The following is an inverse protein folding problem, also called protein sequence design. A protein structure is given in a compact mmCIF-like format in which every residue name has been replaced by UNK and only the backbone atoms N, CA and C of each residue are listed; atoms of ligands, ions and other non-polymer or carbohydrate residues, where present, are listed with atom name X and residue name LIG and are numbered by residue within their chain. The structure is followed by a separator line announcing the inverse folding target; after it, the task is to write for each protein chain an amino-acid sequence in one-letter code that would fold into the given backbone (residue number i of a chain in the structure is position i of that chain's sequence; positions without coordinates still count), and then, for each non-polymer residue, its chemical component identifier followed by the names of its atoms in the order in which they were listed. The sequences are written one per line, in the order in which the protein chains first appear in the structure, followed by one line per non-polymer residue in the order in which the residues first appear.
data_IF_112122849586
#
_entry.id   IF_112122849586
#
_cell.length_a   1.000
_cell.length_b   1.000
_cell.length_c   1.000
_cell.angle_alpha   90.00
_cell.angle_beta   90.00
_cell.angle_gamma   90.00
#
_symmetry.space_group_name_H-M   'P 1'
#
loop_
_entity.id
_entity.type
_entity.pdbx_description
1 polymer ?
#
# COMPACT_ATOMS: atom_id res chain seq x y z
N UNK A 1 -5.66 2.42 -44.52
CA UNK A 1 -4.58 2.24 -44.06
C UNK A 1 -4.66 3.20 -42.84
N UNK A 2 -5.07 2.87 -41.89
CA UNK A 2 -5.05 3.19 -40.72
C UNK A 2 -3.95 3.78 -39.66
N UNK A 3 -4.64 5.09 -39.76
CA UNK A 3 -4.03 5.98 -38.44
C UNK A 3 -4.47 5.65 -37.08
N UNK A 4 -3.68 4.84 -36.48
CA UNK A 4 -4.25 4.49 -35.00
C UNK A 4 -3.51 5.80 -34.33
N UNK A 5 -4.73 5.77 -33.23
CA UNK A 5 -4.71 6.93 -32.19
C UNK A 5 -3.62 6.42 -31.30
N UNK A 6 -2.58 6.91 -31.25
CA UNK A 6 -2.41 7.03 -30.17
C UNK A 6 -2.92 7.94 -29.08
N UNK A 7 -3.82 7.52 -28.27
CA UNK A 7 -4.62 8.00 -26.65
C UNK A 7 -4.04 7.01 -26.07
N UNK A 8 -2.73 7.26 -25.50
CA UNK A 8 -2.27 7.24 -23.91
C UNK A 8 -2.95 7.68 -23.40
N UNK A 9 -4.06 7.06 -22.68
CA UNK A 9 -4.83 7.27 -21.80
C UNK A 9 -3.87 7.63 -20.59
N UNK A 10 -3.09 8.79 -20.36
CA UNK A 10 -2.94 9.34 -18.97
C UNK A 10 -4.16 8.90 -17.94
N UNK A 11 -3.98 8.23 -17.00
CA UNK A 11 -4.71 7.51 -16.32
C UNK A 11 -4.74 8.96 -14.99
N UNK A 12 -6.17 9.84 -15.14
CA UNK A 12 -6.02 10.97 -14.53
C UNK A 12 -5.53 10.85 -13.20
N UNK A 13 -5.21 10.07 -11.94
CA UNK A 13 -4.36 9.47 -11.25
C UNK A 13 -2.76 10.82 -11.18
N UNK A 14 -2.41 10.05 -12.57
CA UNK A 14 -1.21 10.81 -13.21
C UNK A 14 -1.28 12.09 -13.15
N UNK A 15 -2.14 12.21 -14.18
CA UNK A 15 -1.96 13.62 -14.46
C UNK A 15 -1.98 15.09 -13.44
N UNK A 16 -2.52 14.21 -12.46
CA UNK A 16 -2.94 14.79 -10.67
C UNK A 16 -1.80 15.03 -10.34
N UNK A 17 -1.07 13.81 -10.35
CA UNK A 17 0.50 13.67 -9.61
C UNK A 17 1.61 14.47 -10.19
N UNK A 18 1.70 14.96 -11.83
CA UNK A 18 2.19 15.50 -12.40
C UNK A 18 1.75 17.29 -12.31
N UNK A 19 0.50 17.55 -11.76
CA UNK A 19 0.32 18.48 -11.97
C UNK A 19 0.46 19.12 -10.15
N UNK A 20 0.46 18.37 -9.52
CA UNK A 20 1.00 18.43 -8.06
C UNK A 20 2.59 18.60 -8.20
N UNK A 21 3.68 18.03 -8.72
CA UNK A 21 4.60 18.09 -8.43
C UNK A 21 4.87 19.43 -9.47
N UNK A 22 4.26 20.14 -10.78
CA UNK A 22 4.69 21.27 -11.33
C UNK A 22 4.14 22.34 -10.49
N UNK A 23 3.16 22.27 -9.94
CA UNK A 23 2.35 23.35 -9.02
C UNK A 23 3.55 23.29 -7.71
N UNK A 24 3.95 22.42 -7.08
CA UNK A 24 5.22 22.51 -6.31
C UNK A 24 6.27 23.21 -6.54
N UNK A 25 7.00 22.66 -7.99
CA UNK A 25 8.25 23.45 -7.99
C UNK A 25 8.03 24.89 -8.52
N UNK A 26 6.41 25.12 -9.07
CA UNK A 26 6.33 26.86 -9.58
C UNK A 26 6.56 27.27 -8.21
N UNK A 27 5.41 27.05 -7.23
CA UNK A 27 5.69 27.76 -5.62
C UNK A 27 7.21 27.90 -5.09
N UNK A 28 8.18 26.82 -5.37
CA UNK A 28 9.40 26.92 -5.07
C UNK A 28 9.93 27.71 -5.16
N UNK A 29 10.03 27.81 -6.84
CA UNK A 29 10.55 28.91 -7.53
C UNK A 29 10.18 30.54 -7.59
N UNK A 30 8.93 30.05 -6.91
CA UNK A 30 8.39 31.56 -6.58
C UNK A 30 8.44 31.79 -4.86
N UNK A 31 9.14 31.15 -4.21
CA UNK A 31 9.58 31.52 -2.89
C UNK A 31 11.38 31.83 -3.12
N UNK A 32 11.74 31.07 -3.35
CA UNK A 32 12.99 31.47 -3.82
C UNK A 32 13.30 32.66 -4.69
N UNK A 33 12.59 33.28 -5.85
CA UNK A 33 12.56 34.10 -6.30
C UNK A 33 11.92 35.46 -5.13
N UNK A 34 11.17 35.64 -4.59
CA UNK A 34 11.07 35.90 -3.28
C UNK A 34 11.73 36.80 -2.15
N UNK A 35 12.90 35.37 -1.83
CA UNK A 35 13.95 35.83 -1.12
C UNK A 35 14.56 36.12 -1.40
N UNK A 36 15.56 35.99 -2.47
CA UNK A 36 16.26 36.59 -2.94
C UNK A 36 16.00 37.88 -3.38
N UNK A 37 15.15 38.55 -4.20
CA UNK A 37 14.77 39.89 -3.90
C UNK A 37 14.84 40.69 -2.66
N UNK A 38 14.52 40.13 -1.67
CA UNK A 38 14.19 40.55 -0.40
C UNK A 38 15.70 41.20 0.25
N UNK A 39 16.25 40.34 -0.31
CA UNK A 39 18.05 39.87 0.14
C UNK A 39 18.81 40.62 -0.50
N UNK A 40 18.58 41.08 -1.84
CA UNK A 40 18.86 42.06 -2.71
C UNK A 40 18.59 43.45 -2.09
N UNK A 41 17.41 43.82 -1.55
CA UNK A 41 17.22 44.88 -1.38
C UNK A 41 17.71 45.60 0.28
N UNK A 42 17.54 44.31 1.04
CA UNK A 42 18.13 44.96 2.47
C UNK A 42 19.66 44.90 2.29
N UNK A 43 20.27 44.28 1.07
CA UNK A 43 21.94 44.34 1.23
C UNK A 43 22.39 45.78 0.39
N UNK A 44 21.43 46.05 -0.27
CA UNK A 44 21.73 47.45 -1.16
C UNK A 44 21.22 48.97 0.19
N UNK A 45 19.86 48.98 0.85
CA UNK A 45 20.24 49.53 2.46
C UNK A 45 20.68 49.23 3.35
N UNK A 46 21.46 48.32 3.56
CA UNK A 46 22.63 48.08 4.35
C UNK A 46 23.93 48.84 4.00
N UNK A 47 24.24 48.86 2.56
CA UNK A 47 25.75 49.25 2.31
C UNK A 47 24.98 50.86 2.18
N UNK A 48 24.08 51.29 1.84
CA UNK A 48 23.52 52.76 2.44
C UNK A 48 23.89 53.29 3.69
N UNK A 49 23.62 52.30 4.67
CA UNK A 49 24.03 53.04 6.25
C UNK A 49 25.24 52.69 6.56
N UNK A 50 26.30 51.51 5.63
CA UNK A 50 27.60 51.85 6.17
C UNK A 50 28.35 52.68 5.62
N UNK A 51 27.94 53.36 3.94
CA UNK A 51 28.60 54.37 3.67
C UNK A 51 27.91 55.68 4.33
N UNK A 52 27.23 56.17 5.21
CA UNK A 52 27.15 56.90 5.76
C UNK A 52 27.74 56.91 6.93
N UNK A 53 27.85 55.87 7.79
CA UNK A 53 28.74 55.84 8.77
C UNK A 53 30.10 56.26 8.79
N UNK A 54 30.71 55.54 7.14
CA UNK A 54 32.47 56.33 7.08
C UNK A 54 32.08 57.71 6.62
N UNK A 55 31.18 58.54 6.22
CA UNK A 55 31.25 59.65 5.87
C UNK A 55 31.07 60.41 6.77
N UNK A 56 30.59 60.35 8.23
CA UNK A 56 30.09 60.76 9.40
C UNK A 56 31.69 60.63 10.28
N UNK A 57 32.62 59.55 9.95
CA UNK A 57 33.74 59.52 10.26
C UNK A 57 34.30 59.96 9.70
N UNK A 58 34.94 60.28 8.35
CA UNK A 58 35.46 61.33 7.35
C UNK A 58 35.22 62.99 8.15
N UNK A 59 33.86 62.83 8.18
CA UNK A 59 33.57 64.66 9.22
C UNK A 59 34.38 64.96 10.23
N UNK A 60 34.30 63.99 11.21
CA UNK A 60 35.01 63.77 12.65
C UNK A 60 36.44 63.40 12.64
N UNK A 61 36.91 63.00 11.94
CA UNK A 61 38.55 63.07 11.54
C UNK A 61 38.74 64.38 10.72
N UNK A 62 38.15 64.75 9.43
CA UNK A 62 38.49 66.09 9.36
C UNK A 62 38.53 67.44 10.01
N UNK A 63 37.88 67.47 10.59
CA UNK A 63 37.36 68.36 12.14
C UNK A 63 38.42 68.02 13.57
N UNK A 64 39.02 67.32 13.31
CA UNK A 64 40.02 66.60 14.00
C UNK A 64 41.42 67.19 13.94
N UNK A 65 41.70 66.67 12.45
CA UNK A 65 42.72 67.33 11.88
C UNK A 65 42.97 68.80 11.51
N UNK A 66 41.98 69.70 11.37
CA UNK A 66 42.05 70.93 11.72
C UNK A 66 42.21 71.32 12.67
N UNK A 67 41.75 71.40 13.43
CA UNK A 67 41.76 71.39 15.39
C UNK A 67 43.59 71.29 15.55
N UNK A 68 44.05 70.13 15.10
CA UNK A 68 45.30 69.38 15.26
C UNK A 68 46.32 70.03 14.36
N UNK A 69 45.94 70.59 13.18
CA UNK A 69 46.41 71.35 12.02
C UNK A 69 47.05 72.98 12.61
N UNK A 70 45.63 73.33 13.28
CA UNK A 70 45.48 74.69 13.46
C UNK A 70 46.83 74.82 14.54
N UNK A 71 46.45 73.92 15.81
CA UNK A 71 47.32 73.92 16.77
C UNK A 71 48.84 73.63 16.67
N UNK A 72 49.43 72.81 15.57
CA UNK A 72 50.72 72.66 14.93
C UNK A 72 51.31 73.74 14.72
N UNK A 73 50.37 74.14 13.81
CA UNK A 73 50.76 75.56 13.17
C UNK A 73 50.93 76.56 14.11
N UNK A 74 49.80 76.94 15.29
CA UNK A 74 50.26 78.06 16.60
C UNK A 74 51.50 77.70 17.03
N UNK A 75 51.66 76.66 17.66
CA UNK A 75 53.13 76.18 18.53
C UNK A 75 54.70 76.87 17.76
N UNK A 76 54.13 76.01 16.81
CA UNK A 76 55.66 76.03 15.61
C UNK A 76 55.72 77.30 14.80
N UNK A 77 54.98 77.73 13.91
CA UNK A 77 54.78 79.04 13.55
C UNK A 77 55.21 78.59 12.21
N UNK A 78 55.73 76.88 11.64
CA UNK A 78 55.77 76.01 10.45
C UNK A 78 54.67 75.85 9.77
N UNK A 79 54.33 76.57 8.37
CA UNK A 79 53.46 76.44 7.61
C UNK A 79 52.95 74.51 7.03
N UNK A 80 54.21 73.92 7.57
CA UNK A 80 54.39 72.42 6.77
C UNK A 80 52.92 71.89 8.01
N UNK A 81 52.95 72.33 9.11
CA UNK A 81 51.79 71.91 10.01
C UNK A 81 50.20 72.38 10.01
N UNK A 82 50.13 72.83 8.85
CA UNK A 82 49.13 73.78 8.44
C UNK A 82 48.18 72.21 7.11
N UNK A 83 48.80 71.28 6.81
CA UNK A 83 48.80 70.21 6.36
C UNK A 83 47.49 70.00 6.61
N UNK A 84 47.26 69.02 7.96
CA UNK A 84 45.86 68.36 7.95
C UNK A 84 44.85 69.40 8.20
N UNK A 85 45.42 70.53 8.56
CA UNK A 85 44.11 71.68 8.16
C UNK A 85 43.34 71.67 6.76
N UNK A 86 44.39 71.56 6.20
CA UNK A 86 43.77 72.21 4.43
C UNK A 86 43.57 70.46 4.30
N UNK A 87 43.67 69.69 4.33
CA UNK A 87 43.16 68.27 4.60
C UNK A 87 41.94 67.80 4.95
N UNK A 88 41.87 68.63 6.10
CA UNK A 88 40.28 68.51 6.70
C UNK A 88 39.37 69.40 6.23
N UNK A 89 39.97 71.16 5.88
CA UNK A 89 38.88 71.51 4.72
C UNK A 89 38.12 71.11 3.61
N UNK A 90 39.43 70.67 2.66
CA UNK A 90 38.95 70.26 1.53
C UNK A 90 37.86 68.66 1.55
N UNK A 91 37.79 67.94 2.72
CA UNK A 91 37.15 66.97 2.77
C UNK A 91 35.38 66.90 3.54
N UNK A 92 35.32 68.03 4.45
CA UNK A 92 34.10 68.66 4.86
C UNK A 92 33.34 68.52 3.86
N UNK A 93 33.53 69.37 2.95
CA UNK A 93 32.26 69.89 1.50
C UNK A 93 32.02 68.56 1.07
N UNK A 94 33.16 67.88 0.61
CA UNK A 94 32.56 66.55 -0.16
C UNK A 94 31.74 65.74 0.94
N UNK A 95 32.15 65.19 1.89
CA UNK A 95 31.52 64.33 2.56
C UNK A 95 29.56 64.75 2.90
N UNK A 96 29.82 66.09 3.58
CA UNK A 96 28.76 66.47 3.74
C UNK A 96 27.83 66.33 2.94
N UNK A 97 28.04 66.75 1.50
CA UNK A 97 27.08 66.44 0.12
C UNK A 97 27.15 64.89 -0.15
N UNK A 98 28.19 64.23 0.75
CA UNK A 98 27.97 63.02 -0.44
C UNK A 98 26.87 62.47 0.72
N UNK A 99 26.72 62.42 2.22
CA UNK A 99 25.72 62.23 3.19
C UNK A 99 23.95 62.54 2.99
N UNK A 100 24.03 63.41 2.09
CA UNK A 100 22.97 64.25 1.87
C UNK A 100 22.15 63.25 0.65
N UNK A 101 23.33 63.22 -0.13
CA UNK A 101 22.99 62.51 -1.48
C UNK A 101 22.67 61.02 -0.91
N UNK A 102 23.00 60.17 -0.08
CA UNK A 102 22.86 58.90 0.39
C UNK A 102 21.66 58.92 1.34
N UNK A 103 21.30 59.93 2.11
CA UNK A 103 20.63 59.81 2.61
C UNK A 103 18.86 60.41 1.88
N UNK A 104 18.99 60.97 0.93
CA UNK A 104 18.02 61.50 -0.14
C UNK A 104 16.68 61.58 -0.03
N UNK A 105 15.61 60.81 0.13
CA UNK A 105 14.06 60.98 0.27
C UNK A 105 13.49 60.49 1.43
N UNK A 106 14.75 59.58 1.94
CA UNK A 106 14.06 58.28 2.95
C UNK A 106 14.71 58.91 4.14
N UNK A 107 15.67 59.74 4.13
CA UNK A 107 15.86 60.40 5.63
C UNK A 107 14.42 60.40 6.75
N UNK A 108 15.17 60.30 7.87
CA UNK A 108 13.69 60.48 9.24
C UNK A 108 13.84 62.25 9.26
N UNK A 109 13.43 62.61 9.65
CA UNK A 109 13.57 64.20 10.23
C UNK A 109 14.42 64.62 11.24
N UNK A 110 14.50 63.03 12.10
CA UNK A 110 15.73 63.54 13.14
C UNK A 110 17.32 63.51 12.06
N UNK A 111 17.55 62.68 11.39
CA UNK A 111 18.77 62.21 10.47
C UNK A 111 18.79 64.05 9.87
N UNK A 112 17.83 64.45 9.17
CA UNK A 112 17.53 65.83 8.32
C UNK A 112 18.35 66.95 9.29
N UNK A 113 17.40 66.94 10.46
CA UNK A 113 18.02 67.73 11.29
C UNK A 113 19.65 67.90 12.12
N UNK A 114 19.83 66.46 12.51
CA UNK A 114 21.25 66.72 12.50
C UNK A 114 22.12 66.54 11.78
N UNK A 115 21.84 66.17 10.29
CA UNK A 115 22.46 66.37 9.15
C UNK A 115 22.96 68.31 9.02
N UNK A 116 22.03 68.77 8.74
CA UNK A 116 21.68 70.31 9.17
C UNK A 116 22.93 70.88 10.40
N UNK A 117 22.61 70.19 11.41
CA UNK A 117 23.55 70.62 12.46
C UNK A 117 25.09 70.47 12.50
N UNK A 118 24.78 69.45 11.66
CA UNK A 118 26.61 69.26 11.62
C UNK A 118 27.02 69.96 10.61
N UNK A 119 26.12 70.54 9.34
CA UNK A 119 26.74 71.20 8.14
C UNK A 119 27.46 72.47 8.71
N UNK A 120 26.17 73.09 10.12
CA UNK A 120 26.20 74.53 10.22
C UNK A 120 27.30 74.48 11.30
N UNK A 121 27.83 73.36 12.32
CA UNK A 121 28.88 73.12 13.33
C UNK A 121 30.06 73.42 12.55
N UNK A 122 30.09 72.33 11.64
CA UNK A 122 31.10 72.26 10.64
C UNK A 122 31.83 73.18 10.04
N UNK A 123 30.75 74.33 9.31
CA UNK A 123 31.34 75.10 8.89
C UNK A 123 31.64 76.47 9.70
N UNK A 124 31.35 76.45 10.95
CA UNK A 124 31.52 77.41 12.05
C UNK A 124 33.04 76.98 12.49
N UNK A 125 33.04 75.90 12.58
CA UNK A 125 34.35 75.86 12.95
C UNK A 125 35.66 75.76 11.88
N UNK A 126 35.51 75.37 11.18
CA UNK A 126 36.08 75.64 10.06
C UNK A 126 36.10 77.30 9.50
N UNK A 127 35.39 78.22 10.13
CA UNK A 127 35.61 79.61 9.42
C UNK A 127 35.91 80.25 11.08
N UNK A 128 35.98 79.67 11.99
CA UNK A 128 36.68 80.05 13.53
C UNK A 128 38.40 79.23 12.63
N UNK A 129 38.55 78.55 12.85
CA UNK A 129 40.06 77.65 12.63
C UNK A 129 41.03 78.59 11.14
N UNK A 130 40.54 79.29 9.86
CA UNK A 130 40.57 80.24 9.20
C UNK A 130 41.10 81.64 9.56
N UNK A 131 39.70 82.32 10.48
CA UNK A 131 40.47 83.12 11.19
C UNK A 131 41.48 82.99 11.89
N UNK A 132 41.72 82.37 12.56
CA UNK A 132 42.91 81.79 13.82
C UNK A 132 44.37 81.86 12.71
N UNK A 133 43.88 80.89 11.63
CA UNK A 133 44.95 80.93 11.03
C UNK A 133 45.60 82.25 9.91
N UNK A 134 44.26 82.85 9.71
CA UNK A 134 44.59 84.17 8.73
C UNK A 134 45.59 85.28 9.73
N UNK A 135 44.95 85.33 11.08
CA UNK A 135 45.64 86.19 12.16
C UNK A 135 47.59 85.72 12.28
N UNK A 136 47.18 84.39 12.37
CA UNK A 136 48.75 83.95 12.96
C UNK A 136 49.61 84.37 11.42
N UNK A 137 49.43 83.95 10.26
CA UNK A 137 50.16 84.30 8.78
C UNK A 137 50.10 85.83 8.91
N UNK A 138 49.27 87.00 9.16
CA UNK A 138 49.58 88.12 9.56
C UNK A 138 50.16 88.49 10.96
N UNK A 139 50.93 87.54 11.08
CA UNK A 139 52.08 87.82 12.63
C UNK A 139 51.18 88.51 13.89
N UNK A 140 50.07 88.78 13.78
CA UNK A 140 49.04 89.11 14.74
C UNK A 140 48.81 87.80 16.19
N UNK A 141 50.09 86.81 16.20
CA UNK A 141 49.84 86.01 17.48
C UNK A 141 49.23 86.36 18.93
N UNK A 142 49.34 87.65 19.37
CA UNK A 142 48.27 87.79 20.72
C UNK A 142 47.00 87.78 20.16
N UNK A 143 46.04 88.49 19.40
CA UNK A 143 44.63 88.46 18.40
C UNK A 143 44.63 86.75 18.32
N UNK A 144 45.22 85.88 17.53
CA UNK A 144 45.07 84.80 17.39
C UNK A 144 44.79 84.06 18.29
N UNK A 145 45.58 84.22 19.86
CA UNK A 145 45.73 83.41 20.75
C UNK A 145 44.38 83.94 21.51
N UNK A 146 44.02 85.22 21.55
CA UNK A 146 42.90 85.74 22.59
C UNK A 146 41.55 84.78 21.97
N UNK A 147 41.56 85.08 20.50
CA UNK A 147 40.12 84.30 19.53
C UNK A 147 40.34 82.87 20.15
N UNK A 148 41.67 81.85 19.99
CA UNK A 148 41.67 80.37 20.44
C UNK A 148 41.17 80.25 21.50
N UNK A 149 41.46 81.41 22.88
CA UNK A 149 41.38 80.91 24.32
C UNK A 149 39.76 81.36 24.64
N UNK A 150 38.63 81.82 24.17
CA UNK A 150 37.58 81.64 24.41
C UNK A 150 36.87 79.90 23.82
N UNK A 151 36.11 80.14 24.60
CA UNK A 151 35.45 78.72 25.24
C UNK A 151 34.72 78.21 23.72
N UNK A 152 34.37 79.25 22.80
CA UNK A 152 33.42 79.19 22.32
C UNK A 152 33.52 77.71 20.77
N UNK A 153 34.98 78.06 20.49
CA UNK A 153 35.82 77.13 19.34
C UNK A 153 35.51 75.53 20.43
N UNK A 154 35.37 75.23 21.39
CA UNK A 154 35.42 74.22 22.32
C UNK A 154 34.22 73.77 22.25
N UNK A 155 33.11 74.17 22.95
CA UNK A 155 32.04 74.16 22.44
C UNK A 155 31.17 73.78 21.12
N UNK A 156 31.30 74.47 19.73
CA UNK A 156 31.44 74.40 18.77
C UNK A 156 31.47 72.76 18.55
N UNK A 157 32.92 71.93 18.62
CA UNK A 157 33.46 70.98 18.55
C UNK A 157 32.83 70.32 19.49
N UNK A 158 31.83 70.20 20.80
CA UNK A 158 31.87 69.23 22.13
C UNK A 158 30.01 69.12 21.17
N UNK A 159 29.55 69.99 20.60
CA UNK A 159 28.62 69.79 20.41
C UNK A 159 28.24 69.26 18.84
N UNK A 160 29.73 69.67 18.15
CA UNK A 160 29.44 69.17 16.64
C UNK A 160 29.90 67.18 16.64
N UNK A 161 30.35 67.18 18.37
CA UNK A 161 30.72 65.16 18.45
C UNK A 161 29.68 64.60 19.04
N UNK A 162 28.75 65.43 19.49
CA UNK A 162 27.47 65.02 19.89
C UNK A 162 26.53 64.62 18.91
N UNK A 163 25.99 66.02 18.01
CA UNK A 163 25.39 65.17 16.54
C UNK A 163 25.88 64.38 15.91
N UNK A 164 27.51 64.14 15.55
CA UNK A 164 27.82 63.10 14.89
C UNK A 164 27.79 61.70 15.60
N UNK A 165 27.76 61.49 17.11
CA UNK A 165 27.84 60.27 17.36
C UNK A 165 25.79 60.05 17.87
N UNK A 166 25.34 60.96 17.54
CA UNK A 166 23.61 60.67 17.85
C UNK A 166 23.41 59.90 16.40
N UNK A 167 24.15 60.66 15.03
CA UNK A 167 23.34 60.52 14.22
C UNK A 167 24.39 59.14 13.63
N UNK A 168 25.88 58.65 14.33
CA UNK A 168 25.87 57.23 14.05
C UNK A 168 25.21 56.25 15.02
N UNK A 169 24.78 56.56 16.43
CA UNK A 169 24.22 56.10 16.55
C UNK A 169 22.97 55.53 16.20
N UNK A 170 21.96 56.38 15.55
CA UNK A 170 21.07 56.11 14.47
C UNK A 170 21.21 55.14 13.46
N UNK A 171 22.21 55.25 12.87
CA UNK A 171 22.52 54.56 11.78
C UNK A 171 22.98 53.61 11.94
N UNK A 172 23.70 53.02 12.94
CA UNK A 172 23.91 51.68 13.73
C UNK A 172 22.94 50.95 14.50
N UNK A 173 22.16 51.98 14.62
CA UNK A 173 20.88 50.90 15.15
C UNK A 173 19.91 50.43 14.24
N UNK A 174 19.74 51.41 13.07
CA UNK A 174 18.95 51.26 11.86
C UNK A 174 19.98 49.18 11.00
N UNK A 175 21.29 49.60 11.15
CA UNK A 175 21.99 48.57 10.25
C UNK A 175 22.00 47.55 11.24
N UNK A 176 21.93 47.51 12.77
CA UNK A 176 21.54 46.14 13.72
C UNK A 176 20.33 45.60 13.58
N UNK A 177 19.21 46.76 13.22
CA UNK A 177 17.78 46.23 13.13
C UNK A 177 17.64 45.09 11.85
N UNK A 178 18.18 45.56 10.91
CA UNK A 178 18.29 44.87 9.57
C UNK A 178 19.18 43.66 9.66
N UNK A 179 20.35 43.64 9.90
CA UNK A 179 20.94 42.44 10.53
C UNK A 179 20.25 41.31 11.28
N UNK A 180 19.41 41.92 11.77
CA UNK A 180 17.98 40.62 12.63
C UNK A 180 17.12 40.46 12.06
N UNK A 181 16.82 41.19 10.77
CA UNK A 181 15.48 40.72 9.83
C UNK A 181 16.08 40.03 8.92
N UNK A 182 17.29 39.96 8.32
CA UNK A 182 18.15 38.66 7.35
C UNK A 182 18.05 37.49 8.29
N UNK A 183 18.58 37.59 9.40
CA UNK A 183 18.63 36.54 10.08
C UNK A 183 17.28 35.64 10.46
N UNK A 184 16.26 36.23 10.75
CA UNK A 184 14.66 35.70 10.75
C UNK A 184 14.58 35.29 9.23
N UNK A 185 14.23 36.07 8.52
CA UNK A 185 14.15 35.44 7.19
C UNK A 185 14.59 34.42 6.58
N UNK A 186 16.35 34.18 6.53
CA UNK A 186 17.05 32.70 6.66
C UNK A 186 16.54 31.67 7.30
N UNK A 187 16.01 31.97 8.62
CA UNK A 187 15.78 30.68 9.62
C UNK A 187 14.09 30.49 8.78
N UNK A 188 13.53 30.94 8.36
CA UNK A 188 12.17 30.43 7.94
C UNK A 188 12.60 29.87 6.38
N UNK A 189 13.21 30.18 5.44
CA UNK A 189 12.87 29.28 4.00
C UNK A 189 13.36 27.99 4.15
N UNK A 190 15.05 27.18 4.86
CA UNK A 190 15.18 25.86 5.23
C UNK A 190 13.78 25.11 5.67
N UNK A 191 12.91 25.10 6.44
CA UNK A 191 11.83 24.56 7.31
C UNK A 191 11.13 24.38 6.28
N UNK A 192 10.66 25.20 5.30
CA UNK A 192 9.29 25.77 4.13
C UNK A 192 10.03 25.05 2.72
N UNK A 193 11.11 24.88 2.41
CA UNK A 193 11.91 23.87 1.46
C UNK A 193 11.91 22.20 2.31
N UNK A 194 12.36 22.40 3.19
CA UNK A 194 11.96 20.87 3.92
C UNK A 194 10.64 20.45 4.07
N UNK A 195 9.33 21.14 4.25
CA UNK A 195 8.29 20.78 4.28
C UNK A 195 8.01 20.24 2.76
N UNK A 196 8.36 21.14 1.78
CA UNK A 196 7.87 21.21 0.54
C UNK A 196 8.95 19.68 0.05
N UNK A 197 9.74 19.27 -0.23
CA UNK A 197 10.70 18.35 -0.44
C UNK A 197 9.77 17.06 0.54
N UNK A 198 9.41 17.00 1.58
CA UNK A 198 8.79 16.16 2.14
C UNK A 198 7.71 16.02 1.70
N UNK A 199 6.73 16.91 1.12
CA UNK A 199 5.77 16.58 0.33
C UNK A 199 5.51 15.65 -1.02
N UNK A 200 6.61 16.65 -1.66
CA UNK A 200 7.60 15.59 -2.43
C UNK A 200 7.53 14.03 -2.67
N UNK A 201 8.40 14.15 -1.97
CA UNK A 201 8.43 12.61 -1.19
C UNK A 201 7.47 11.78 -0.78
N UNK A 202 6.55 11.96 -0.02
CA UNK A 202 5.15 11.68 0.37
C UNK A 202 3.98 11.61 -1.57
N UNK A 203 4.17 12.35 -1.97
CA UNK A 203 3.35 12.73 -3.30
C UNK A 203 3.96 11.59 -4.21
N UNK A 204 5.64 11.25 -4.74
CA UNK A 204 6.16 9.83 -5.30
C UNK A 204 5.58 8.42 -4.64
N UNK A 205 6.08 8.60 -2.97
CA UNK A 205 5.64 7.39 -2.60
C UNK A 205 4.13 6.81 -2.70
N UNK A 206 3.26 7.88 -2.24
CA UNK A 206 1.66 7.54 -2.54
C UNK A 206 1.37 6.85 -4.47
N UNK A 207 2.46 7.90 -5.07
CA UNK A 207 2.15 7.50 -6.83
C UNK A 207 2.81 6.22 -6.67
N UNK A 208 3.44 6.11 -6.17
CA UNK A 208 4.34 4.42 -6.67
C UNK A 208 3.86 3.43 -5.91
N UNK A 209 2.86 3.94 -4.78
CA UNK A 209 1.92 2.78 -4.21
C UNK A 209 0.93 2.53 -4.91
N UNK A 210 0.08 3.58 -5.92
CA UNK A 210 -1.13 3.50 -6.67
C UNK A 210 -0.53 2.97 -7.75
N UNK A 211 0.77 2.95 -8.67
CA UNK A 211 0.93 2.14 -9.44
C UNK A 211 1.47 0.62 -9.38
N UNK A 212 1.90 0.59 -8.54
CA UNK A 212 2.09 -1.13 -8.01
C UNK A 212 0.65 -1.83 -7.55
N UNK A 213 0.00 -0.53 -6.93
CA UNK A 213 -1.60 -1.77 -6.50
C UNK A 213 -2.26 -1.99 -7.96
N UNK A 214 -1.95 -1.23 -8.56
CA UNK A 214 -2.89 -0.97 -9.93
C UNK A 214 -2.05 -2.24 -11.03
N UNK A 215 -0.70 -2.60 -11.06
CA UNK A 215 -0.44 -3.83 -11.67
C UNK A 215 -0.20 -4.58 -10.74
N UNK A 216 -0.80 -4.70 -9.74
CA UNK A 216 -0.91 -6.31 -8.94
C UNK A 216 -2.27 -6.63 -9.32
N UNK A 217 -3.11 -6.15 -9.30
CA UNK A 217 -4.54 -6.29 -9.33
C UNK A 217 -4.63 -6.91 -10.72
N UNK A 218 -4.10 -6.09 -11.75
CA UNK A 218 -4.17 -6.68 -13.51
C UNK A 218 -3.57 -7.90 -13.62
N UNK A 219 -2.05 -8.17 -12.59
CA UNK A 219 -1.85 -9.16 -12.79
C UNK A 219 -2.33 -10.90 -11.98
N UNK A 220 -2.98 -10.16 -10.88
CA UNK A 220 -4.27 -11.40 -10.13
C UNK A 220 -5.51 -11.67 -11.25
N UNK A 221 -5.54 -11.06 -11.53
CA UNK A 221 -6.68 -10.79 -12.93
C UNK A 221 -6.53 -11.83 -13.88
N UNK A 222 -5.03 -11.32 -14.23
CA UNK A 222 -4.95 -12.31 -15.49
C UNK A 222 -4.63 -13.70 -15.41
N UNK A 223 -4.24 -13.77 -13.77
CA UNK A 223 -3.94 -15.61 -13.23
C UNK A 223 -5.30 -16.01 -13.42
N UNK A 224 -5.97 -15.26 -12.53
CA UNK A 224 -7.22 -16.24 -12.44
C UNK A 224 -8.37 -16.00 -13.66
N UNK A 225 -8.29 -15.49 -14.54
CA UNK A 225 -8.66 -15.85 -15.84
C UNK A 225 -7.88 -17.29 -16.71
N UNK A 226 -6.67 -17.40 -16.41
CA UNK A 226 -6.08 -18.37 -16.91
C UNK A 226 -6.35 -19.99 -15.95
N UNK A 227 -6.62 -19.60 -14.53
CA UNK A 227 -6.71 -20.90 -13.90
C UNK A 227 -8.38 -21.01 -14.27
N UNK A 228 -9.21 -19.87 -14.59
CA UNK A 228 -10.98 -20.40 -14.64
C UNK A 228 -10.55 -21.06 -15.92
N UNK A 229 -9.79 -20.94 -17.34
CA UNK A 229 -9.96 -21.27 -18.56
C UNK A 229 -9.48 -22.73 -18.50
N UNK A 230 -8.57 -23.13 -17.63
CA UNK A 230 -7.83 -24.48 -17.45
C UNK A 230 -8.88 -25.57 -16.53
N UNK A 231 -9.66 -25.06 -15.45
CA UNK A 231 -10.75 -25.35 -14.81
C UNK A 231 -11.97 -25.98 -15.95
N UNK A 232 -12.55 -24.95 -16.32
CA UNK A 232 -13.56 -25.65 -17.50
C UNK A 232 -13.02 -26.57 -18.42
N UNK A 233 -11.93 -26.00 -19.14
CA UNK A 233 -11.45 -27.81 -19.94
C UNK A 233 -11.06 -28.74 -19.03
N UNK A 234 -10.47 -28.96 -17.76
CA UNK A 234 -10.43 -30.02 -16.94
C UNK A 234 -11.66 -30.83 -16.81
N UNK A 235 -13.24 -29.73 -16.84
CA UNK A 235 -14.33 -30.21 -16.32
C UNK A 235 -15.20 -30.61 -17.21
N UNK A 236 -14.96 -30.18 -18.63
CA UNK A 236 -15.31 -30.56 -20.26
C UNK A 236 -14.48 -32.09 -20.36
N UNK A 237 -13.17 -32.33 -20.15
CA UNK A 237 -12.56 -33.35 -20.33
C UNK A 237 -13.05 -34.60 -19.42
N UNK A 238 -13.75 -34.04 -18.06
CA UNK A 238 -14.12 -35.22 -17.16
C UNK A 238 -15.54 -35.84 -17.86
N UNK A 239 -16.13 -34.87 -18.02
CA UNK A 239 -17.62 -35.19 -18.40
C UNK A 239 -17.40 -36.07 -19.63
N UNK A 240 -16.58 -35.77 -20.44
CA UNK A 240 -16.08 -36.70 -21.85
C UNK A 240 -16.20 -37.93 -21.48
N UNK A 241 -14.74 -38.24 -20.14
CA UNK A 241 -14.49 -39.31 -19.85
C UNK A 241 -15.34 -40.37 -19.31
N UNK A 242 -16.05 -39.83 -18.60
CA UNK A 242 -17.23 -40.15 -17.77
C UNK A 242 -18.49 -40.73 -18.94
N UNK A 243 -18.68 -40.26 -19.84
CA UNK A 243 -19.64 -41.09 -20.96
C UNK A 243 -19.01 -41.95 -22.09
N UNK A 244 -17.70 -41.40 -22.02
CA UNK A 244 -17.06 -43.04 -22.53
C UNK A 244 -16.82 -44.50 -21.94
N UNK A 245 -16.61 -44.42 -20.28
CA UNK A 245 -16.52 -45.33 -19.75
C UNK A 245 -18.02 -46.16 -19.66
N UNK A 246 -19.45 -44.94 -19.71
CA UNK A 246 -20.09 -45.68 -20.26
C UNK A 246 -20.93 -46.11 -21.15
N UNK A 247 -20.25 -45.76 -22.63
CA UNK A 247 -20.58 -46.48 -23.57
C UNK A 247 -19.39 -47.84 -23.69
N UNK A 248 -18.39 -47.86 -23.04
CA UNK A 248 -17.52 -49.13 -22.60
C UNK A 248 -18.42 -50.01 -22.21
N UNK A 249 -18.82 -49.77 -21.29
CA UNK A 249 -19.63 -50.65 -20.42
C UNK A 249 -21.04 -51.20 -21.26
N UNK A 250 -21.33 -50.30 -21.62
CA UNK A 250 -22.73 -50.83 -22.85
C UNK A 250 -22.39 -52.03 -23.67
N UNK A 251 -20.82 -51.72 -24.26
CA UNK A 251 -20.40 -52.29 -25.42
C UNK A 251 -19.74 -53.83 -24.54
N UNK A 252 -19.62 -53.91 -24.00
CA UNK A 252 -19.09 -55.13 -22.96
C UNK A 252 -20.51 -56.03 -22.41
N UNK A 253 -21.38 -54.98 -21.77
CA UNK A 253 -22.32 -55.86 -21.88
C UNK A 253 -23.26 -56.26 -23.41
N UNK A 254 -23.29 -55.97 -24.33
CA UNK A 254 -23.62 -56.09 -25.21
C UNK A 254 -23.37 -57.13 -25.45
N UNK A 255 -21.38 -57.09 -26.05
CA UNK A 255 -21.15 -58.76 -26.26
C UNK A 255 -21.34 -59.97 -25.37
N UNK A 256 -21.36 -59.79 -24.08
CA UNK A 256 -21.83 -61.06 -22.95
C UNK A 256 -23.19 -61.54 -23.25
N UNK A 257 -24.39 -60.35 -23.61
CA UNK A 257 -25.83 -60.73 -23.63
C UNK A 257 -25.64 -61.28 -25.35
N UNK A 258 -24.66 -61.06 -26.15
CA UNK A 258 -24.90 -61.45 -27.96
C UNK A 258 -24.37 -63.29 -27.43
N UNK A 259 -23.25 -63.63 -26.29
CA UNK A 259 -22.38 -64.93 -26.31
C UNK A 259 -23.51 -66.03 -25.95
N UNK A 260 -24.75 -65.24 -25.36
CA UNK A 260 -25.53 -66.59 -24.98
C UNK A 260 -26.51 -66.34 -25.70
N UNK A 261 -27.00 -65.85 -26.81
CA UNK A 261 -27.66 -66.14 -28.15
C UNK A 261 -28.92 -66.86 -27.71
N UNK A 262 -27.68 -67.70 -28.79
CA UNK A 262 -28.10 -69.09 -29.55
C UNK A 262 -27.42 -70.18 -28.42
N UNK A 263 -27.21 -69.89 -27.07
CA UNK A 263 -27.12 -71.25 -25.92
C UNK A 263 -27.84 -71.31 -24.82
N UNK A 264 -28.76 -71.92 -25.16
CA UNK A 264 -29.98 -71.75 -24.03
C UNK A 264 -29.52 -72.28 -22.36
N UNK A 265 -28.46 -73.14 -22.32
CA UNK A 265 -27.37 -73.37 -21.32
C UNK A 265 -26.59 -72.49 -20.90
N UNK A 266 -25.88 -71.77 -20.97
CA UNK A 266 -25.03 -70.73 -21.03
C UNK A 266 -25.74 -69.15 -20.34
N UNK A 267 -27.20 -68.87 -20.62
CA UNK A 267 -27.73 -67.60 -19.75
C UNK A 267 -27.70 -67.86 -18.78
N UNK A 268 -28.31 -68.40 -18.10
CA UNK A 268 -28.26 -67.72 -16.39
C UNK A 268 -26.63 -67.51 -16.15
N UNK A 269 -25.77 -67.90 -16.78
CA UNK A 269 -24.07 -67.43 -16.43
C UNK A 269 -23.89 -66.02 -17.31
N UNK A 270 -24.96 -65.57 -18.29
CA UNK A 270 -24.31 -64.11 -19.05
C UNK A 270 -25.31 -63.15 -18.39
N UNK A 271 -26.54 -63.71 -17.92
CA UNK A 271 -27.37 -62.93 -17.37
C UNK A 271 -26.63 -62.75 -15.96
N UNK A 272 -26.12 -63.72 -15.19
CA UNK A 272 -25.35 -63.09 -14.40
C UNK A 272 -24.10 -62.17 -13.85
N UNK A 273 -23.59 -62.40 -14.97
CA UNK A 273 -22.51 -61.65 -15.79
C UNK A 273 -22.63 -59.93 -16.14
N UNK A 274 -24.15 -59.91 -16.73
CA UNK A 274 -24.32 -58.94 -17.18
C UNK A 274 -25.06 -58.18 -16.12
N UNK A 275 -24.99 -58.31 -15.13
CA UNK A 275 -26.27 -58.09 -13.97
C UNK A 275 -24.98 -57.57 -13.08
N UNK A 276 -23.64 -58.25 -12.95
CA UNK A 276 -22.72 -57.56 -12.13
C UNK A 276 -22.07 -56.56 -12.91
N UNK A 277 -22.12 -56.45 -14.41
CA UNK A 277 -20.93 -54.92 -15.36
C UNK A 277 -22.18 -53.98 -14.78
N UNK A 278 -23.64 -54.37 -15.07
CA UNK A 278 -24.30 -53.27 -14.53
C UNK A 278 -24.53 -52.71 -12.88
N UNK A 279 -24.43 -53.71 -11.90
CA UNK A 279 -23.80 -52.99 -10.74
C UNK A 279 -22.54 -52.38 -10.55
N UNK A 280 -21.19 -52.64 -11.47
CA UNK A 280 -20.27 -52.47 -11.23
C UNK A 280 -20.53 -50.63 -11.74
N UNK A 281 -21.34 -50.11 -13.23
CA UNK A 281 -21.63 -48.71 -13.97
C UNK A 281 -21.88 -48.06 -12.34
N UNK A 282 -22.64 -48.72 -12.22
CA UNK A 282 -24.03 -47.83 -10.67
C UNK A 282 -22.57 -47.42 -9.81
N UNK A 283 -22.03 -48.40 -8.94
CA UNK A 283 -20.86 -47.82 -8.44
C UNK A 283 -19.92 -46.54 -9.15
N UNK A 284 -19.61 -46.94 -10.08
CA UNK A 284 -19.09 -46.10 -10.22
C UNK A 284 -19.61 -44.60 -10.69
N UNK A 285 -20.56 -44.59 -11.31
CA UNK A 285 -21.70 -43.53 -11.03
C UNK A 285 -22.09 -42.51 -10.28
N UNK A 286 -21.98 -43.44 -9.03
CA UNK A 286 -21.89 -42.61 -7.69
C UNK A 286 -20.58 -41.91 -7.02
N UNK A 287 -19.77 -42.84 -7.96
CA UNK A 287 -18.08 -42.48 -7.20
C UNK A 287 -17.39 -41.48 -7.74
N UNK A 288 -18.70 -40.79 -8.89
CA UNK A 288 -17.68 -39.76 -9.66
C UNK A 288 -18.63 -38.30 -9.70
N UNK A 289 -19.54 -38.23 -9.01
CA UNK A 289 -20.87 -37.43 -8.88
C UNK A 289 -20.40 -35.98 -8.54
N UNK A 290 -18.76 -35.60 -7.84
CA UNK A 290 -18.36 -34.53 -7.37
C UNK A 290 -16.63 -34.52 -7.49
N UNK A 291 -15.98 -33.93 -8.57
CA UNK A 291 -14.78 -33.66 -9.28
C UNK A 291 -13.63 -32.99 -7.65
N UNK A 292 -13.49 -33.85 -6.60
CA UNK A 292 -12.29 -34.12 -5.77
C UNK A 292 -12.38 -34.80 -4.27
N UNK A 293 -14.15 -35.44 -4.45
CA UNK A 293 -13.92 -36.61 -3.11
C UNK A 293 -13.55 -37.64 -3.50
N UNK A 294 -12.49 -38.20 -2.42
CA UNK A 294 -12.32 -39.64 -2.11
C UNK A 294 -13.49 -40.31 -1.59
N UNK A 295 -14.39 -39.55 -1.12
CA UNK A 295 -15.64 -40.14 -0.70
C UNK A 295 -17.29 -39.89 -1.17
N UNK A 296 -17.98 -40.98 -0.95
CA UNK A 296 -19.32 -41.31 -1.95
C UNK A 296 -20.54 -41.75 -0.33
N UNK A 297 -21.75 -40.52 -1.15
CA UNK A 297 -22.52 -41.29 -0.30
C UNK A 297 -23.34 -42.62 0.04
N UNK A 298 -23.47 -43.06 1.21
CA UNK A 298 -24.22 -44.64 1.28
C UNK A 298 -25.80 -44.37 0.93
N UNK A 299 -26.41 -43.23 1.21
CA UNK A 299 -27.64 -43.23 0.95
C UNK A 299 -27.67 -43.22 -0.56
N UNK A 300 -27.10 -42.38 -1.11
CA UNK A 300 -26.94 -42.21 -2.96
C UNK A 300 -26.95 -43.77 -3.48
N UNK A 301 -25.93 -44.40 -2.95
CA UNK A 301 -25.83 -45.77 -3.34
C UNK A 301 -26.93 -46.47 -2.66
N UNK A 302 -27.40 -46.78 -1.97
CA UNK A 302 -28.55 -47.21 -1.54
C UNK A 302 -29.98 -47.14 -2.50
N UNK A 303 -30.08 -45.17 -2.69
CA UNK A 303 -31.49 -45.21 -2.70
C UNK A 303 -31.30 -45.30 -4.42
N UNK A 304 -29.78 -45.19 -5.16
CA UNK A 304 -29.16 -45.26 -7.04
C UNK A 304 -29.60 -47.22 -7.46
N UNK A 305 -29.77 -47.84 -6.14
CA UNK A 305 -29.37 -48.96 -6.07
C UNK A 305 -30.82 -49.63 -6.23
N UNK A 306 -31.68 -48.87 -5.99
CA UNK A 306 -33.39 -49.23 -5.36
C UNK A 306 -34.30 -48.63 -6.57
N UNK A 307 -33.78 -47.80 -7.21
CA UNK A 307 -34.63 -46.67 -7.82
C UNK A 307 -34.76 -47.14 -9.03
N UNK A 308 -34.32 -48.39 -9.97
CA UNK A 308 -34.91 -49.01 -10.96
C UNK A 308 -36.13 -50.03 -10.43
N UNK A 309 -35.88 -50.42 -9.50
CA UNK A 309 -37.49 -51.51 -9.31
C UNK A 309 -37.94 -50.90 -8.39
N UNK A 310 -38.21 -49.46 -8.17
CA UNK A 310 -39.13 -49.07 -6.87
C UNK A 310 -40.23 -48.38 -8.13
N UNK A 311 -41.28 -48.86 -7.28
CA UNK A 311 -42.73 -48.18 -8.34
C UNK A 311 -43.93 -48.33 -7.21
N UNK A 312 -44.82 -47.88 -7.14
CA UNK A 312 -46.57 -47.61 -6.43
C UNK A 312 -46.82 -49.15 -5.64
N UNK A 313 -46.32 -50.42 -6.57
CA UNK A 313 -46.27 -51.66 -5.82
C UNK A 313 -45.18 -51.92 -5.41
N UNK A 314 -44.12 -51.55 -5.21
CA UNK A 314 -42.82 -52.13 -4.58
C UNK A 314 -42.20 -50.73 -3.60
N UNK A 315 -42.75 -50.76 -2.71
CA UNK A 315 -41.94 -50.21 -1.98
C UNK A 315 -40.76 -50.13 -1.50
N UNK A 316 -40.46 -48.85 -1.13
CA UNK A 316 -39.03 -49.35 0.11
C UNK A 316 -38.71 -47.89 1.21
N UNK A 317 -38.28 -47.80 2.10
CA UNK A 317 -38.24 -47.02 3.08
C UNK A 317 -36.49 -47.11 3.11
N UNK A 318 -35.77 -45.41 2.99
CA UNK A 318 -34.68 -45.58 3.45
C UNK A 318 -34.01 -44.49 4.60
N UNK A 319 -33.38 -45.04 5.53
CA UNK A 319 -33.10 -44.65 6.62
C UNK A 319 -32.03 -44.30 7.44
N UNK A 320 -31.20 -43.24 7.78
CA UNK A 320 -29.98 -43.18 8.56
C UNK A 320 -29.04 -42.07 8.54
N UNK A 321 -28.43 -41.92 9.13
CA UNK A 321 -27.45 -40.66 9.12
C UNK A 321 -26.51 -40.89 8.39
N UNK A 322 -26.19 -39.40 7.68
CA UNK A 322 -25.14 -38.96 6.97
C UNK A 322 -23.91 -39.79 6.72
N UNK A 323 -23.72 -40.65 6.11
CA UNK A 323 -22.19 -41.52 6.01
C UNK A 323 -21.49 -41.34 4.65
N UNK A 324 -20.47 -40.90 4.58
CA UNK A 324 -19.65 -40.99 3.28
C UNK A 324 -18.41 -42.03 3.71
N UNK A 325 -18.77 -42.82 2.72
CA UNK A 325 -17.78 -43.74 2.43
C UNK A 325 -16.44 -43.90 1.32
N UNK A 326 -15.60 -44.21 1.66
CA UNK A 326 -14.38 -44.29 0.71
C UNK A 326 -14.75 -44.75 -0.58
N UNK A 327 -14.44 -44.16 -1.69
CA UNK A 327 -15.20 -44.92 -3.31
C UNK A 327 -14.63 -46.58 -3.37
N UNK A 328 -13.52 -46.88 -2.63
CA UNK A 328 -12.85 -48.27 -2.88
C UNK A 328 -13.81 -49.42 -2.12
N UNK A 329 -15.02 -48.98 -1.51
CA UNK A 329 -16.03 -49.34 -0.72
C UNK A 329 -17.46 -49.44 -1.10
N UNK A 330 -17.32 -48.24 -1.57
CA UNK A 330 -19.03 -48.21 -2.49
C UNK A 330 -18.81 -49.08 -3.36
N UNK A 331 -18.01 -49.82 -4.26
CA UNK A 331 -18.26 -50.59 -5.63
C UNK A 331 -18.45 -51.67 -5.03
N UNK A 332 -18.01 -52.67 -3.91
CA UNK A 332 -18.05 -53.94 -3.48
C UNK A 332 -19.64 -54.00 -2.83
N UNK A 333 -20.06 -52.93 -2.17
CA UNK A 333 -21.03 -52.51 -1.24
C UNK A 333 -22.52 -52.72 -2.40
N UNK A 334 -22.06 -51.98 -3.58
CA UNK A 334 -22.85 -51.58 -4.53
C UNK A 334 -23.44 -52.83 -5.21
N UNK A 335 -22.19 -54.13 -5.49
CA UNK A 335 -22.73 -55.06 -5.44
C UNK A 335 -23.27 -55.63 -5.08
N UNK A 336 -23.38 -55.97 -3.50
CA UNK A 336 -24.24 -56.16 -2.26
C UNK A 336 -25.42 -55.71 -2.20
N UNK A 337 -25.91 -54.64 -2.45
CA UNK A 337 -26.77 -54.14 -2.49
C UNK A 337 -27.36 -54.20 -3.90
N UNK A 338 -27.00 -54.59 -5.08
CA UNK A 338 -27.58 -55.12 -6.22
C UNK A 338 -28.28 -56.46 -6.27
N UNK A 339 -27.54 -57.13 -5.44
CA UNK A 339 -27.72 -58.78 -5.73
C UNK A 339 -29.22 -59.01 -4.05
N UNK A 340 -29.02 -57.89 -3.80
CA UNK A 340 -30.09 -58.08 -2.21
C UNK A 340 -31.48 -57.33 -3.17
N UNK A 341 -31.24 -56.53 -4.04
CA UNK A 341 -32.19 -55.55 -4.95
C UNK A 341 -32.54 -56.71 -6.04
N UNK A 342 -31.69 -57.37 -6.47
CA UNK A 342 -32.51 -57.96 -7.32
C UNK A 342 -33.06 -59.81 -7.09
N UNK A 343 -32.24 -60.15 -5.80
CA UNK A 343 -33.12 -61.44 -5.07
C UNK A 343 -34.54 -60.85 -4.50
N UNK A 344 -34.55 -59.66 -4.11
CA UNK A 344 -36.25 -59.14 -3.39
C UNK A 344 -36.80 -59.06 -4.85
N UNK A 345 -36.74 -58.77 -5.90
CA UNK A 345 -37.70 -58.64 -7.40
C UNK A 345 -37.46 -59.98 -7.81
N UNK A 346 -37.06 -60.96 -7.40
CA UNK A 346 -37.29 -62.07 -7.72
C UNK A 346 -37.90 -63.29 -7.05
N UNK A 347 -37.30 -63.24 -5.85
CA UNK A 347 -37.80 -64.27 -5.13
C UNK A 347 -38.37 -63.71 -3.51
N UNK A 348 -38.27 -62.32 -3.17
CA UNK A 348 -38.09 -61.86 -2.36
C UNK A 348 -39.38 -61.02 -2.05
N UNK A 349 -39.30 -59.92 -1.22
CA UNK A 349 -40.59 -59.13 -0.95
C UNK A 349 -41.22 -58.68 -2.31
N UNK A 350 -40.12 -57.94 -2.97
CA UNK A 350 -40.86 -57.31 -4.19
C UNK A 350 -41.56 -58.08 -4.80
N UNK A 351 -41.43 -59.41 -5.12
CA UNK A 351 -41.71 -60.40 -5.74
C UNK A 351 -43.50 -60.83 -5.44
N UNK A 352 -43.85 -60.53 -4.44
CA UNK A 352 -44.75 -61.12 -3.97
C UNK A 352 -45.81 -59.84 -2.66
N UNK A 353 -45.57 -59.18 -3.13
CA UNK A 353 -45.87 -57.56 -2.69
C UNK A 353 -45.69 -57.02 -1.29
N UNK A 354 -44.58 -57.20 -0.94
CA UNK A 354 -43.84 -57.03 0.22
C UNK A 354 -43.40 -55.57 0.24
N UNK A 355 -42.84 -55.40 0.94
CA UNK A 355 -41.81 -54.45 0.96
C UNK A 355 -40.29 -54.30 1.87
N UNK A 356 -39.38 -53.52 1.65
CA UNK A 356 -38.05 -53.19 1.71
C UNK A 356 -37.80 -52.13 2.73
N UNK A 357 -37.36 -52.36 3.91
CA UNK A 357 -36.30 -51.25 4.79
C UNK A 357 -35.26 -51.48 4.62
N UNK A 358 -34.72 -50.47 4.60
CA UNK A 358 -33.10 -50.34 4.34
C UNK A 358 -32.54 -49.13 5.31
N UNK A 359 -32.16 -49.48 6.51
CA UNK A 359 -31.62 -48.62 7.18
C UNK A 359 -29.86 -48.40 7.81
N UNK A 360 -29.89 -47.32 8.57
CA UNK A 360 -28.32 -47.60 8.60
C UNK A 360 -28.16 -47.12 9.89
N UNK A 361 -27.00 -47.41 10.80
CA UNK A 361 -26.52 -46.73 11.97
C UNK A 361 -24.77 -46.39 12.21
N UNK A 362 -24.23 -45.73 13.51
CA UNK A 362 -22.80 -45.11 12.83
C UNK A 362 -22.92 -44.92 14.41
N UNK A 363 -21.70 -46.27 14.59
CA UNK A 363 -21.26 -46.49 15.79
C UNK A 363 -20.16 -46.73 16.33
N UNK A 364 -19.08 -46.16 16.88
CA UNK A 364 -17.26 -46.51 16.97
C UNK A 364 -16.89 -46.35 15.65
N UNK A 365 -16.56 -45.68 14.49
CA UNK A 365 -16.35 -45.99 13.23
C UNK A 365 -16.72 -46.76 12.37
N UNK A 366 -18.33 -47.91 12.81
CA UNK A 366 -18.13 -49.33 12.20
C UNK A 366 -19.90 -48.14 11.74
N UNK A 367 -20.35 -48.57 10.25
CA UNK A 367 -21.55 -48.48 9.99
C UNK A 367 -22.15 -49.68 9.95
N UNK A 368 -23.30 -50.00 10.22
CA UNK A 368 -24.06 -50.90 10.49
C UNK A 368 -25.40 -50.81 9.32
N UNK A 369 -25.52 -51.32 8.11
CA UNK A 369 -26.44 -51.30 7.69
C UNK A 369 -27.73 -52.55 7.67
N UNK A 370 -28.62 -52.71 7.69
CA UNK A 370 -29.28 -53.33 7.89
C UNK A 370 -30.71 -53.24 7.01
N UNK A 371 -30.83 -54.18 6.03
CA UNK A 371 -31.70 -55.00 4.80
C UNK A 371 -32.60 -55.83 5.22
N UNK A 372 -34.12 -55.06 5.54
CA UNK A 372 -35.25 -55.69 6.14
C UNK A 372 -36.40 -56.14 4.62
N UNK A 373 -36.36 -57.58 4.79
CA UNK A 373 -37.74 -57.91 3.71
C UNK A 373 -38.92 -58.52 4.83
N UNK A 374 -40.13 -57.54 4.41
CA UNK A 374 -41.49 -57.93 4.78
C UNK A 374 -42.21 -58.47 3.85
N UNK A 375 -43.64 -59.31 4.55
CA UNK A 375 -44.53 -59.75 3.48
C UNK A 375 -44.03 -60.77 2.76
N UNK A 376 -43.27 -61.58 3.25
CA UNK A 376 -42.55 -63.04 2.23
C UNK A 376 -42.58 -64.20 3.47
N UNK A 377 -43.24 -65.36 3.49
CA UNK A 377 -43.00 -66.57 3.94
C UNK A 377 -41.51 -67.01 3.69
N UNK A 378 -40.56 -66.89 4.07
CA UNK A 378 -39.27 -67.43 3.83
C UNK A 378 -38.54 -68.50 4.42
N UNK A 379 -39.58 -69.57 5.51
CA UNK A 379 -39.76 -70.48 6.01
C UNK A 379 -38.40 -71.03 6.12
N UNK A 380 -37.20 -71.27 5.21
CA UNK A 380 -35.62 -72.07 5.48
C UNK A 380 -34.91 -71.24 4.72
N UNK A 381 -33.85 -71.07 5.17
CA UNK A 381 -32.29 -70.65 3.94
C UNK A 381 -32.50 -72.33 3.28
N UNK A 382 -32.18 -71.42 1.99
CA UNK A 382 -31.95 -72.50 0.43
C UNK A 382 -30.96 -73.41 0.68
N UNK A 383 -31.10 -74.66 0.56
CA UNK A 383 -30.24 -75.91 0.43
C UNK A 383 -28.79 -75.95 -0.26
N UNK A 384 -29.00 -74.77 -1.36
CA UNK A 384 -28.23 -74.73 -2.12
C UNK A 384 -27.46 -73.17 -1.84
N UNK A 385 -26.18 -73.17 -1.57
CA UNK A 385 -25.05 -71.52 -1.21
C UNK A 385 -25.39 -71.45 -3.16
N UNK A 386 -25.99 -70.29 -3.58
CA UNK A 386 -26.22 -70.06 -4.88
C UNK A 386 -24.91 -69.07 -5.22
N UNK A 387 -24.69 -68.80 -6.48
CA UNK A 387 -23.79 -68.16 -6.74
C UNK A 387 -23.69 -66.78 -6.21
N UNK A 388 -25.11 -65.79 -5.66
CA UNK A 388 -24.66 -64.42 -5.15
C UNK A 388 -24.68 -64.84 -3.19
N UNK A 389 -24.51 -66.11 -2.89
CA UNK A 389 -23.88 -66.31 -1.43
C UNK A 389 -22.64 -65.83 -1.83
N UNK A 390 -22.14 -66.51 -2.86
CA UNK A 390 -20.38 -66.59 -2.54
C UNK A 390 -20.13 -65.18 -3.30
N UNK A 391 -20.61 -64.52 -4.09
CA UNK A 391 -20.51 -62.92 -4.32
C UNK A 391 -20.67 -62.20 -3.25
N UNK A 392 -21.74 -62.14 -2.15
CA UNK A 392 -21.76 -61.28 -0.82
C UNK A 392 -20.35 -61.82 0.28
N UNK A 393 -20.36 -62.92 0.29
CA UNK A 393 -18.76 -63.08 1.09
C UNK A 393 -17.38 -62.55 0.27
N UNK A 394 -17.62 -62.55 -1.13
CA UNK A 394 -16.40 -61.92 -1.89
C UNK A 394 -16.42 -60.52 -1.53
N UNK A 395 -17.21 -59.48 -1.43
CA UNK A 395 -17.44 -58.27 -1.51
C UNK A 395 -17.07 -58.00 0.21
N UNK A 396 -17.82 -58.64 0.76
CA UNK A 396 -17.57 -58.06 2.26
C UNK A 396 -16.15 -58.37 3.21
N UNK A 397 -14.97 -58.92 2.20
CA UNK A 397 -13.81 -59.27 2.61
C UNK A 397 -13.11 -57.80 1.61
N UNK A 398 -14.10 -57.22 0.25
CA UNK A 398 -13.01 -56.07 -0.10
C UNK A 398 -13.34 -55.16 0.73
N UNK A 399 -14.67 -54.95 1.33
CA UNK A 399 -14.94 -53.53 1.95
C UNK A 399 -14.66 -54.01 3.60
N UNK A 400 -13.58 -54.83 3.47
CA UNK A 400 -13.66 -55.10 5.20
C UNK A 400 -13.96 -55.26 6.29
N UNK A 401 -14.96 -56.27 6.06
CA UNK A 401 -16.37 -56.04 6.99
C UNK A 401 -17.31 -57.32 6.34
N UNK A 402 -18.35 -57.38 7.37
CA UNK A 402 -19.29 -58.81 7.37
C UNK A 402 -20.46 -58.86 6.57
N UNK A 403 -21.20 -59.77 6.49
CA UNK A 403 -22.88 -59.77 5.33
C UNK A 403 -23.07 -61.38 6.37
N UNK A 404 -24.70 -60.82 7.19
CA UNK A 404 -25.05 -61.67 7.46
C UNK A 404 -26.45 -61.69 7.16
N UNK A 405 -27.24 -63.07 7.36
CA UNK A 405 -28.46 -63.08 6.83
C UNK A 405 -29.63 -63.69 7.36
N UNK A 406 -30.19 -63.57 8.07
CA UNK A 406 -31.27 -64.24 9.13
C UNK A 406 -32.74 -64.27 8.33
N UNK A 407 -33.27 -65.71 7.65
CA UNK A 407 -34.55 -65.67 7.25
C UNK A 407 -35.17 -65.97 8.16
N UNK A 408 -36.73 -64.91 8.35
CA UNK A 408 -37.89 -64.79 9.01
C UNK A 408 -38.65 -65.62 8.93
N UNK A 409 -39.62 -65.73 9.84
CA UNK A 409 -40.80 -65.92 9.12
C UNK A 409 -42.12 -64.93 8.27
N UNK A 410 -41.51 -63.85 8.33
CA UNK A 410 -41.94 -62.42 7.63
C UNK A 410 -41.47 -61.54 6.68
N UNK A 411 -39.84 -62.65 6.43
CA UNK A 411 -39.22 -61.99 5.00
C UNK A 411 -38.00 -62.66 5.60
N UNK A 412 -36.78 -61.40 4.88
CA UNK A 412 -35.04 -61.95 5.56
C UNK A 412 -34.92 -60.80 5.77
N UNK A 413 -33.94 -60.23 6.63
CA UNK A 413 -33.50 -60.13 7.59
C UNK A 413 -31.44 -59.76 6.82
N UNK A 414 -31.04 -58.71 6.14
CA UNK A 414 -29.17 -58.63 6.09
C UNK A 414 -28.78 -58.05 6.80
N UNK A 415 -28.00 -57.90 7.51
CA UNK A 415 -27.03 -57.27 8.46
C UNK A 415 -25.78 -57.11 8.03
N UNK A 416 -25.26 -55.86 7.45
CA UNK A 416 -23.88 -55.58 6.78
C UNK A 416 -23.52 -54.65 7.62
N UNK A 417 -22.30 -55.27 8.20
CA UNK A 417 -20.59 -54.35 9.17
C UNK A 417 -20.21 -54.16 7.88
N UNK A 418 -19.61 -52.72 8.34
CA UNK A 418 -18.10 -51.85 7.70
C UNK A 418 -17.63 -51.09 8.19
N UNK A 419 -16.52 -50.97 8.43
CA UNK A 419 -15.99 -50.01 9.18
C UNK A 419 -16.06 -48.60 8.19
N UNK A 420 -15.81 -47.21 8.77
CA UNK A 420 -16.14 -46.01 8.01
C UNK A 420 -14.79 -45.76 7.42
N UNK A 421 -13.55 -45.83 8.21
CA UNK A 421 -12.48 -45.72 7.82
C UNK A 421 -11.84 -46.96 7.72
N UNK A 422 -10.30 -46.55 6.93
CA UNK A 422 -9.36 -47.29 6.57
C UNK A 422 -8.23 -47.83 7.33
N UNK A 423 -7.86 -49.06 8.25
CA UNK A 423 -7.55 -49.78 9.14
C UNK A 423 -6.21 -49.18 9.04
N UNK A 424 -5.77 -48.98 7.69
CA UNK A 424 -4.65 -48.26 7.39
C UNK A 424 -4.74 -46.87 7.80
N UNK A 425 -5.46 -45.84 7.57
CA UNK A 425 -5.62 -44.99 8.11
C UNK A 425 -5.12 -44.58 9.13
N UNK A 426 -6.22 -45.28 10.35
CA UNK A 426 -6.17 -45.17 11.74
C UNK A 426 -4.43 -45.74 12.78
N UNK A 427 -3.81 -46.24 11.47
CA UNK A 427 -2.31 -46.09 11.93
C UNK A 427 -1.62 -45.03 11.74
N UNK A 428 -1.84 -44.44 10.82
CA UNK A 428 -0.95 -42.73 10.66
C UNK A 428 -1.28 -42.01 11.39
N UNK A 429 -2.37 -41.71 12.20
CA UNK A 429 -3.17 -40.62 13.16
C UNK A 429 -2.31 -41.21 14.51
N UNK A 430 -2.51 -42.53 14.68
CA UNK A 430 -1.96 -42.95 16.44
C UNK A 430 -0.53 -42.98 16.56
N UNK A 431 0.05 -42.50 15.26
CA UNK A 431 1.52 -42.50 15.05
C UNK A 431 1.93 -41.08 15.68
N UNK A 432 1.28 -40.11 15.49
CA UNK A 432 1.46 -38.07 15.26
C UNK A 432 0.74 -37.69 16.79
N UNK A 433 0.63 -38.59 17.21
CA UNK A 433 -0.47 -37.80 19.03
C UNK A 433 0.70 -38.50 20.04
#
# INVERSE_FOLDING_TARGET
MVLNRLRLPMRWPNAVLLLLIGGAMLGLIYLVYQTVEAERAEREQAQLTADIIEELQRVHTAALNGETGQRGYLITLDRRYLRPYQEGEEQIDPALRRMRELLGDNATTRQEELLDEIDALSRAKFDELESSVILLEDGRLLDARREILTDEGQETMERLRRALAEMEEIERRILAQQAEATARIEGRVLPLLGGLIALLLVAIFLGSRLVTRAARAEAEAAQAGALGEARDRADLLARELNHRVKNLFAVVLAIVQMSARDKPEAKPVTDAIAQRIRALLTAHEVSQGELDRELASLEALVDTSLAPYRSSKQTATISGPEVLLPAKRITPLGLVLHELTTNAVKYGAWANGGAIDVSWTRTNDVVTLVWRESGVKLDKEPDRKGFGSLLMESAARQFGGSVTRDFTGDGLVVTITLPESDPASLATTAAAS
#
